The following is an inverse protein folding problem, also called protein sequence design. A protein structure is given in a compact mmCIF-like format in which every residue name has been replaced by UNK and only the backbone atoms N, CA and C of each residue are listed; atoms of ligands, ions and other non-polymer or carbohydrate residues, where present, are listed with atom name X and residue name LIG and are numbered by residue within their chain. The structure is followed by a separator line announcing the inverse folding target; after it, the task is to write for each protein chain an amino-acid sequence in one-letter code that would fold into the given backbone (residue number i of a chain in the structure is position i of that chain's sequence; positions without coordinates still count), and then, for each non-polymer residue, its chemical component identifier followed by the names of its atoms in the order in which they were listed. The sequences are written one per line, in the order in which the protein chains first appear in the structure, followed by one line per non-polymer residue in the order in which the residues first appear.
data_IF_752239250057
#
_entry.id   IF_752239250057
#
_cell.length_a   1.000
_cell.length_b   1.000
_cell.length_c   1.000
_cell.angle_alpha   90.00
_cell.angle_beta   90.00
_cell.angle_gamma   90.00
#
_symmetry.space_group_name_H-M   'P 1'
#
loop_
_entity.id
_entity.type
_entity.pdbx_description
1 polymer ?
#
# COMPACT_ATOMS: atom_id res chain seq x y z
N UNK A 1 6.32 -18.35 16.87
CA UNK A 1 5.50 -17.08 16.52
C UNK A 1 4.77 -17.58 15.19
N UNK A 2 5.17 -17.59 13.54
CA UNK A 2 5.27 -17.67 12.43
C UNK A 2 4.48 -19.40 12.25
N UNK A 3 5.28 -20.40 12.90
CA UNK A 3 5.03 -22.13 12.69
C UNK A 3 3.69 -21.50 13.48
N UNK A 4 4.22 -21.54 15.37
CA UNK A 4 2.89 -21.60 16.21
C UNK A 4 0.99 -21.00 15.42
N UNK A 5 1.63 -19.83 15.08
CA UNK A 5 0.46 -18.98 14.21
C UNK A 5 -0.69 -20.08 13.38
N UNK A 6 0.69 -20.68 12.04
CA UNK A 6 0.69 -21.77 11.09
C UNK A 6 -0.40 -22.70 12.01
N UNK A 7 0.23 -23.29 12.47
CA UNK A 7 -0.59 -24.43 13.05
C UNK A 7 -1.73 -24.14 14.01
N UNK A 8 -2.27 -22.95 14.62
CA UNK A 8 -3.25 -22.69 15.11
C UNK A 8 -4.25 -22.32 13.90
N UNK A 9 -3.96 -22.06 12.88
CA UNK A 9 -4.64 -20.98 11.46
C UNK A 9 -5.06 -22.86 11.01
N UNK A 10 -4.37 -23.61 10.63
CA UNK A 10 -4.26 -24.98 10.23
C UNK A 10 -5.80 -25.78 10.84
N UNK A 11 -5.20 -26.09 12.35
CA UNK A 11 -6.26 -25.88 13.29
C UNK A 11 -8.05 -25.62 12.72
N UNK A 12 -7.86 -24.06 12.90
CA UNK A 12 -8.91 -23.74 12.86
C UNK A 12 -9.38 -23.82 11.58
N UNK A 13 -8.85 -23.92 10.47
CA UNK A 13 -9.56 -24.68 9.12
C UNK A 13 -9.75 -26.39 8.88
N UNK A 14 -9.26 -26.86 9.77
CA UNK A 14 -9.66 -28.08 9.85
C UNK A 14 -11.41 -28.73 10.82
N UNK A 15 -11.15 -27.58 11.72
CA UNK A 15 -12.89 -27.69 12.31
C UNK A 15 -13.83 -26.83 11.60
N UNK A 16 -13.53 -25.98 10.51
CA UNK A 16 -14.61 -24.88 9.57
C UNK A 16 -14.88 -26.33 8.51
N UNK A 17 -13.83 -27.20 8.25
CA UNK A 17 -14.22 -28.19 6.91
C UNK A 17 -14.90 -29.03 7.51
N UNK A 18 -15.12 -29.20 9.17
CA UNK A 18 -16.10 -29.98 9.59
C UNK A 18 -17.40 -29.45 9.94
N UNK A 19 -17.48 -28.57 10.12
CA UNK A 19 -18.21 -27.42 10.32
C UNK A 19 -19.24 -27.45 8.71
N UNK A 20 -18.61 -27.64 7.81
CA UNK A 20 -19.21 -27.04 6.68
C UNK A 20 -19.98 -28.83 6.27
N UNK A 21 -19.56 -30.15 6.65
CA UNK A 21 -19.64 -31.37 6.72
C UNK A 21 -21.21 -31.30 7.29
N UNK A 22 -21.75 -30.27 8.54
CA UNK A 22 -23.06 -30.49 9.20
C UNK A 22 -24.06 -30.41 8.19
N UNK A 23 -25.09 -31.45 8.84
CA UNK A 23 -26.65 -31.26 8.18
C UNK A 23 -27.78 -30.32 8.84
N UNK A 24 -27.18 -29.37 9.86
CA UNK A 24 -27.67 -29.02 10.39
C UNK A 24 -27.93 -27.45 9.52
N UNK A 25 -29.32 -26.71 9.57
CA UNK A 25 -29.50 -25.83 8.57
C UNK A 25 -28.79 -24.55 8.90
N UNK A 26 -29.08 -24.15 10.31
CA UNK A 26 -28.37 -23.07 10.78
C UNK A 26 -26.97 -22.76 10.87
N UNK A 27 -26.06 -24.17 10.43
CA UNK A 27 -24.50 -24.16 10.40
C UNK A 27 -24.37 -24.12 8.92
N UNK A 28 -25.13 -24.38 8.28
CA UNK A 28 -24.81 -24.47 6.96
C UNK A 28 -24.72 -22.92 6.45
N UNK A 29 -25.66 -22.17 6.92
CA UNK A 29 -25.67 -20.51 6.93
C UNK A 29 -24.35 -19.48 7.54
N UNK A 30 -24.00 -20.49 7.99
CA UNK A 30 -23.10 -19.78 9.03
C UNK A 30 -21.48 -20.03 8.79
N UNK A 31 -20.93 -21.35 8.06
CA UNK A 31 -19.99 -22.11 7.86
C UNK A 31 -19.27 -20.82 7.01
N UNK A 32 -20.02 -20.75 5.82
CA UNK A 32 -19.30 -20.08 4.69
C UNK A 32 -18.57 -18.68 4.50
N UNK A 33 -19.46 -17.92 6.09
CA UNK A 33 -19.35 -16.73 6.42
C UNK A 33 -17.83 -17.19 7.65
N UNK A 34 -17.41 -17.82 8.37
CA UNK A 34 -17.04 -17.61 9.42
C UNK A 34 -15.76 -18.56 8.12
N UNK A 35 -15.74 -19.59 7.21
CA UNK A 35 -14.70 -19.40 6.37
C UNK A 35 -13.87 -18.77 5.89
N UNK A 36 -15.02 -17.67 5.07
CA UNK A 36 -14.74 -16.34 4.70
C UNK A 36 -13.63 -15.37 5.60
N UNK A 37 -14.13 -15.76 6.53
CA UNK A 37 -13.55 -14.37 7.78
C UNK A 37 -12.66 -15.22 8.18
N UNK A 38 -12.09 -16.74 8.66
CA UNK A 38 -10.99 -17.10 8.57
C UNK A 38 -9.81 -17.09 7.52
N UNK A 39 -10.21 -16.99 6.06
CA UNK A 39 -8.97 -17.17 5.30
C UNK A 39 -8.67 -15.60 4.54
N UNK A 40 -9.69 -14.72 5.51
CA UNK A 40 -9.22 -13.20 5.34
C UNK A 40 -7.96 -12.64 6.45
N UNK A 41 -8.87 -13.57 7.77
CA UNK A 41 -7.15 -13.44 8.91
C UNK A 41 -5.97 -14.17 8.52
N UNK A 42 -6.06 -15.66 7.90
CA UNK A 42 -5.00 -16.15 7.18
C UNK A 42 -4.15 -15.27 6.05
N UNK A 43 -4.80 -14.77 5.43
CA UNK A 43 -4.12 -13.75 3.87
C UNK A 43 -3.61 -12.51 4.83
N UNK A 44 -4.05 -11.60 5.68
CA UNK A 44 -3.54 -11.01 6.84
C UNK A 44 -2.53 -11.49 7.60
N UNK A 45 -2.60 -12.17 7.40
CA UNK A 45 -1.38 -12.54 8.75
C UNK A 45 -0.41 -13.46 7.82
N UNK A 46 -0.40 -13.82 6.49
CA UNK A 46 0.90 -14.05 5.34
C UNK A 46 1.25 -12.47 4.83
N UNK A 47 0.37 -11.66 4.62
CA UNK A 47 0.59 -10.43 4.36
C UNK A 47 1.75 -9.70 4.82
N UNK A 48 1.96 -10.04 6.45
CA UNK A 48 2.21 -9.35 7.58
C UNK A 48 3.56 -10.22 7.96
N UNK A 49 3.88 -11.09 7.49
CA UNK A 49 4.50 -12.23 7.28
C UNK A 49 5.82 -12.11 6.27
N UNK A 50 4.91 -11.68 5.20
CA UNK A 50 5.92 -11.26 4.30
C UNK A 50 6.77 -10.20 4.04
N UNK A 51 6.28 -9.58 5.13
CA UNK A 51 6.68 -7.62 5.50
C UNK A 51 7.83 -7.96 6.37
N UNK A 52 7.93 -8.50 7.10
CA UNK A 52 8.94 -8.52 8.09
C UNK A 52 10.58 -9.56 8.06
N UNK A 53 10.94 -10.09 6.81
CA UNK A 53 11.94 -10.71 6.30
C UNK A 53 12.46 -10.68 5.15
N UNK A 54 13.63 -9.48 5.34
CA UNK A 54 14.74 -9.67 4.37
C UNK A 54 14.63 -11.24 3.27
N UNK A 55 14.68 -10.48 2.28
CA UNK A 55 14.69 -11.67 0.47
C UNK A 55 13.12 -12.62 0.58
N UNK A 56 12.25 -12.58 0.16
CA UNK A 56 10.89 -13.56 -0.13
C UNK A 56 12.13 -14.89 -0.17
N UNK A 57 11.96 -15.88 0.85
CA UNK A 57 12.36 -17.05 1.25
C UNK A 57 12.49 -17.80 -0.58
N UNK A 58 13.56 -18.46 -0.83
CA UNK A 58 13.49 -19.21 -2.31
C UNK A 58 12.30 -20.06 -2.40
N UNK A 59 12.13 -20.01 -3.58
CA UNK A 59 10.80 -20.67 -3.70
C UNK A 59 10.71 -22.57 -3.20
N UNK A 60 9.83 -23.10 -2.19
CA UNK A 60 9.60 -24.05 -2.01
C UNK A 60 9.15 -25.28 -3.12
N UNK A 61 10.12 -25.59 -3.78
CA UNK A 61 9.46 -26.18 -5.37
C UNK A 61 9.29 -27.79 -5.04
N UNK A 62 8.13 -28.09 -4.90
CA UNK A 62 7.00 -29.75 -4.77
C UNK A 62 6.55 -29.62 -6.25
N UNK A 63 6.48 -30.69 -6.19
CA UNK A 63 6.19 -31.49 -7.04
C UNK A 63 3.86 -31.46 -6.63
N UNK A 64 3.95 -30.21 -7.57
CA UNK A 64 1.94 -29.98 -7.62
C UNK A 64 1.44 -30.53 -8.86
N UNK A 65 0.07 -31.34 -8.44
CA UNK A 65 -0.97 -31.38 -9.36
C UNK A 65 -1.22 -29.43 -10.17
N UNK A 66 -1.06 -29.40 -11.23
CA UNK A 66 -1.36 -28.08 -11.80
C UNK A 66 -2.84 -28.10 -11.87
N UNK A 67 -4.34 -28.71 -11.65
CA UNK A 67 -5.41 -28.78 -11.81
C UNK A 67 -5.95 -28.20 -10.79
N UNK A 68 -5.46 -28.81 -9.52
CA UNK A 68 -5.64 -28.22 -7.84
C UNK A 68 -5.43 -27.01 -7.79
N UNK A 69 -4.38 -26.52 -8.34
CA UNK A 69 -4.79 -24.30 -7.93
C UNK A 69 -5.49 -23.96 -9.31
N UNK A 70 -5.33 -24.56 -10.11
CA UNK A 70 -6.26 -23.88 -11.51
C UNK A 70 -7.60 -23.73 -11.19
N UNK A 71 -8.19 -25.21 -10.64
CA UNK A 71 -9.81 -25.34 -10.37
C UNK A 71 -10.14 -24.71 -8.79
N UNK A 72 -8.67 -23.89 -7.84
CA UNK A 72 -9.11 -23.10 -6.88
C UNK A 72 -9.17 -21.66 -7.01
N UNK A 73 -8.03 -20.99 -8.45
CA UNK A 73 -8.34 -19.84 -9.04
C UNK A 73 -9.58 -19.75 -9.66
N UNK A 74 -10.33 -20.30 -10.54
CA UNK A 74 -11.69 -20.10 -10.94
C UNK A 74 -12.54 -20.01 -10.33
N UNK A 75 -12.60 -21.40 -9.50
CA UNK A 75 -13.62 -21.09 -8.72
C UNK A 75 -13.66 -19.83 -7.59
N UNK A 76 -12.73 -19.37 -7.10
CA UNK A 76 -12.85 -18.11 -6.40
C UNK A 76 -13.24 -16.78 -7.15
N UNK A 77 -12.69 -16.87 -8.52
CA UNK A 77 -13.22 -15.64 -9.73
C UNK A 77 -14.65 -16.06 -10.26
N UNK A 78 -14.82 -17.04 -9.98
CA UNK A 78 -16.33 -17.41 -10.35
C UNK A 78 -17.47 -16.61 -9.39
N UNK A 79 -16.81 -16.79 -8.38
CA UNK A 79 -17.42 -16.42 -7.01
C UNK A 79 -17.12 -14.97 -7.36
N UNK A 80 -16.20 -14.13 -7.48
CA UNK A 80 -16.22 -12.57 -7.45
C UNK A 80 -17.18 -12.31 -9.03
N UNK A 81 -17.11 -13.12 -9.76
CA UNK A 81 -17.80 -12.41 -11.14
C UNK A 81 -19.50 -11.96 -10.72
N UNK A 82 -20.07 -12.57 -9.99
CA UNK A 82 -21.30 -12.48 -9.04
C UNK A 82 -22.19 -12.66 -10.65
N UNK A 83 -22.80 -11.36 -10.90
CA UNK A 83 -23.83 -11.46 -12.02
C UNK A 83 -23.29 -11.25 -13.21
N UNK A 84 -21.86 -11.04 -13.97
CA UNK A 84 -21.36 -10.73 -14.77
C UNK A 84 -21.55 -11.73 -16.00
N UNK A 85 -21.17 -11.76 -16.93
CA UNK A 85 -21.69 -12.41 -18.06
C UNK A 85 -20.19 -12.82 -18.64
N UNK A 86 -19.32 -13.89 -17.37
CA UNK A 86 -17.96 -13.97 -17.78
C UNK A 86 -18.00 -15.42 -17.82
N UNK A 87 -17.74 -16.32 -18.85
CA UNK A 87 -17.22 -17.19 -18.57
C UNK A 87 -15.82 -17.97 -18.60
N UNK A 88 -15.75 -19.04 -17.74
CA UNK A 88 -14.50 -19.58 -16.82
C UNK A 88 -14.06 -20.92 -17.72
N UNK A 89 -13.07 -20.69 -18.33
CA UNK A 89 -12.98 -22.84 -19.03
C UNK A 89 -11.60 -22.91 -18.58
N UNK A 90 -10.78 -24.29 -18.19
CA UNK A 90 -10.41 -24.95 -17.99
C UNK A 90 -9.64 -26.21 -18.91
N UNK A 91 -8.46 -26.54 -19.34
CA UNK A 91 -7.53 -27.21 -20.01
C UNK A 91 -6.62 -27.82 -19.58
N UNK A 92 -6.75 -28.61 -18.32
CA UNK A 92 -5.36 -28.79 -17.87
C UNK A 92 -5.47 -30.51 -17.69
N UNK A 93 -4.35 -31.21 -18.12
CA UNK A 93 -4.11 -32.40 -18.04
C UNK A 93 -4.46 -33.05 -16.87
N UNK A 94 -5.30 -33.77 -16.28
CA UNK A 94 -5.68 -34.40 -14.99
C UNK A 94 -4.52 -35.34 -14.41
N UNK A 95 -3.05 -35.77 -15.39
CA UNK A 95 -1.88 -35.98 -14.73
C UNK A 95 -0.87 -34.88 -14.43
N UNK A 96 -1.10 -33.75 -15.13
CA UNK A 96 -0.17 -32.80 -14.87
C UNK A 96 -0.03 -32.26 -13.96
N UNK A 97 1.38 -32.95 -13.36
CA UNK A 97 2.73 -32.10 -12.51
C UNK A 97 3.65 -31.40 -12.47
N UNK A 98 3.49 -30.15 -11.91
CA UNK A 98 4.95 -29.15 -11.99
C UNK A 98 5.69 -29.31 -11.02
N UNK A 99 6.90 -28.75 -11.11
CA UNK A 99 7.72 -28.65 -9.95
C UNK A 99 7.51 -27.14 -9.83
N UNK A 100 6.64 -26.74 -8.65
CA UNK A 100 6.65 -25.07 -8.31
C UNK A 100 6.52 -25.06 -6.85
N UNK A 101 6.75 -23.39 -6.49
CA UNK A 101 5.93 -23.32 -5.35
C UNK A 101 4.46 -22.87 -5.12
N UNK A 102 3.72 -23.92 -4.50
CA UNK A 102 2.25 -23.94 -5.00
C UNK A 102 1.60 -22.91 -4.37
N UNK A 103 1.95 -22.05 -3.64
CA UNK A 103 1.59 -20.47 -2.95
C UNK A 103 2.13 -19.46 -3.69
N UNK A 104 3.14 -19.31 -4.37
CA UNK A 104 3.81 -18.88 -5.28
C UNK A 104 2.83 -19.02 -6.97
N UNK A 105 2.69 -19.98 -7.16
CA UNK A 105 1.93 -20.38 -8.49
C UNK A 105 0.34 -19.71 -8.20
N UNK A 106 -0.34 -20.26 -7.35
CA UNK A 106 -1.60 -19.67 -6.91
C UNK A 106 -1.38 -18.26 -7.12
N UNK A 107 -0.44 -17.82 -5.96
CA UNK A 107 -0.63 -15.98 -6.70
C UNK A 107 -0.18 -15.33 -7.96
N UNK A 108 0.37 -15.97 -8.68
CA UNK A 108 0.80 -15.43 -10.32
C UNK A 108 -1.01 -15.94 -10.78
N UNK A 109 -1.43 -16.86 -10.99
CA UNK A 109 -2.34 -17.64 -11.42
C UNK A 109 -3.58 -16.31 -11.08
N UNK A 110 -3.89 -16.40 -9.94
CA UNK A 110 -5.01 -15.60 -9.59
C UNK A 110 -4.92 -14.19 -9.44
N UNK A 111 -3.67 -13.52 -9.80
CA UNK A 111 -3.53 -12.10 -10.03
C UNK A 111 -4.03 -11.77 -11.57
N UNK A 112 -3.22 -12.85 -12.30
CA UNK A 112 -3.76 -12.77 -14.31
C UNK A 112 -5.23 -12.81 -14.30
N UNK A 113 -5.87 -14.11 -13.99
CA UNK A 113 -6.99 -14.51 -14.06
C UNK A 113 -8.24 -13.24 -13.94
N UNK A 114 -7.93 -12.53 -12.48
CA UNK A 114 -8.46 -11.29 -11.62
C UNK A 114 -8.72 -10.38 -12.35
N UNK A 115 -7.12 -9.76 -12.82
CA UNK A 115 -6.92 -8.68 -13.69
C UNK A 115 -7.82 -8.95 -15.49
N UNK A 116 -7.55 -9.93 -16.00
CA UNK A 116 -8.73 -9.92 -17.04
C UNK A 116 -10.00 -9.78 -16.80
N UNK A 117 -10.44 -10.63 -15.44
CA UNK A 117 -11.79 -10.30 -15.60
C UNK A 117 -12.36 -8.81 -14.82
N UNK A 118 -11.05 -7.95 -14.32
CA UNK A 118 -11.56 -6.59 -14.44
C UNK A 118 -11.32 -5.89 -16.03
N UNK A 119 -10.83 -6.20 -16.43
CA UNK A 119 -10.58 -5.73 -17.52
C UNK A 119 -12.29 -5.82 -18.36
N UNK A 120 -12.27 -7.23 -18.41
CA UNK A 120 -13.11 -7.47 -19.26
C UNK A 120 -14.66 -6.87 -18.91
N UNK A 121 -15.25 -7.04 -17.36
CA UNK A 121 -16.03 -6.22 -16.82
C UNK A 121 -15.67 -4.79 -17.23
N UNK A 122 -14.50 -3.61 -17.04
CA UNK A 122 -14.50 -2.65 -17.68
C UNK A 122 -14.40 -2.02 -19.01
N UNK A 123 -15.30 -2.64 -19.88
CA UNK A 123 -15.41 -2.64 -20.99
C UNK A 123 -16.14 -3.23 -22.08
N UNK A 124 -17.72 -3.86 -21.05
CA UNK A 124 -18.30 -4.41 -21.55
C UNK A 124 -19.18 -5.36 -21.06
N UNK A 125 -18.77 -6.30 -19.67
CA UNK A 125 -19.29 -7.34 -19.44
C UNK A 125 -19.38 -8.65 -19.76
N UNK A 126 -19.08 -8.88 -20.95
CA UNK A 126 -19.47 -10.12 -21.69
C UNK A 126 -17.88 -10.78 -21.96
N UNK A 127 -17.34 -12.03 -21.81
CA UNK A 127 -16.07 -12.55 -22.15
C UNK A 127 -15.56 -13.95 -21.67
N UNK A 128 -14.51 -14.54 -22.14
CA UNK A 128 -14.43 -15.87 -21.61
C UNK A 128 -12.52 -15.66 -20.84
N UNK A 129 -12.20 -16.12 -19.91
CA UNK A 129 -11.17 -16.30 -19.22
C UNK A 129 -11.28 -18.22 -19.26
N UNK A 130 -9.65 -18.48 -20.30
CA UNK A 130 -9.40 -19.78 -20.56
C UNK A 130 -7.73 -19.79 -19.85
N UNK A 131 -7.61 -21.27 -19.16
CA UNK A 131 -6.45 -21.58 -18.50
C UNK A 131 -6.08 -23.07 -19.07
N UNK A 132 -5.25 -22.87 -19.99
CA UNK A 132 -4.80 -24.55 -20.61
C UNK A 132 -3.21 -24.33 -19.98
N UNK A 133 -3.14 -25.80 -19.65
CA UNK A 133 -1.95 -26.68 -19.08
C UNK A 133 -1.26 -27.59 -20.24
N UNK A 134 -0.40 -27.49 -21.00
CA UNK A 134 0.62 -28.37 -21.92
C UNK A 134 1.67 -28.99 -21.48
N UNK A 135 2.27 -30.01 -21.14
CA UNK A 135 3.61 -30.59 -20.98
C UNK A 135 3.92 -31.19 -22.33
N UNK A 136 5.28 -30.45 -22.38
CA UNK A 136 6.60 -30.69 -23.60
C UNK A 136 7.59 -31.70 -23.02
N UNK A 137 8.20 -32.14 -23.92
CA UNK A 137 9.67 -33.05 -23.59
C UNK A 137 10.61 -32.43 -22.35
N UNK A 138 10.89 -30.66 -22.28
CA UNK A 138 11.75 -29.85 -21.61
C UNK A 138 10.87 -28.94 -20.69
N UNK A 139 9.72 -28.49 -20.96
CA UNK A 139 9.49 -27.48 -20.46
C UNK A 139 7.39 -27.88 -20.50
N UNK A 140 6.45 -27.16 -19.09
CA UNK A 140 5.43 -27.31 -18.87
C UNK A 140 5.11 -26.00 -18.61
N UNK A 141 4.06 -25.63 -20.15
CA UNK A 141 3.60 -24.31 -20.42
C UNK A 141 1.84 -24.24 -19.70
N UNK A 142 1.73 -22.90 -19.19
CA UNK A 142 1.02 -22.92 -18.75
C UNK A 142 0.22 -21.26 -19.38
N UNK A 143 -1.07 -21.46 -20.10
CA UNK A 143 -1.15 -20.78 -20.62
C UNK A 143 -2.59 -19.85 -20.13
N UNK A 144 -2.51 -18.79 -19.82
CA UNK A 144 -3.56 -17.85 -19.64
C UNK A 144 -4.20 -16.54 -20.70
N UNK A 145 -5.75 -16.81 -21.20
CA UNK A 145 -5.90 -16.36 -22.04
C UNK A 145 -7.36 -15.64 -22.11
N UNK A 146 -7.70 -14.53 -22.04
CA UNK A 146 -8.43 -13.60 -21.95
C UNK A 146 -9.48 -13.20 -23.48
N UNK A 147 -10.41 -12.95 -23.15
CA UNK A 147 -11.02 -11.90 -24.55
C UNK A 147 -11.52 -10.60 -24.28
N UNK A 148 -10.97 -10.21 -23.47
CA UNK A 148 -10.52 -8.49 -22.72
C UNK A 148 -10.19 -7.47 -24.35
N UNK A 149 -10.21 -6.05 -23.85
CA UNK A 149 -9.44 -5.12 -24.87
C UNK A 149 -8.28 -5.17 -24.90
N UNK A 150 -7.56 -6.44 -24.85
CA UNK A 150 -6.11 -6.42 -24.81
C UNK A 150 -5.24 -5.21 -23.87
N UNK A 151 -3.84 -5.22 -23.76
CA UNK A 151 -3.18 -4.55 -23.70
C UNK A 151 -2.70 -3.48 -24.35
N UNK A 152 -2.43 -1.99 -23.69
CA UNK A 152 -2.09 -0.99 -24.79
C UNK A 152 -0.82 -1.09 -24.72
N UNK A 153 0.00 -0.23 -25.97
CA UNK A 153 1.13 -0.61 -26.25
C UNK A 153 2.36 -0.50 -25.39
N UNK A 154 2.02 0.79 -24.59
CA UNK A 154 2.81 1.09 -23.52
C UNK A 154 2.53 0.01 -22.35
N UNK A 155 1.58 -0.25 -21.87
CA UNK A 155 1.34 -1.79 -20.90
C UNK A 155 2.33 -3.00 -21.66
N UNK A 156 1.97 -3.29 -22.81
CA UNK A 156 3.33 -4.45 -23.28
C UNK A 156 4.70 -4.29 -23.06
N UNK A 157 5.12 -3.00 -23.52
CA UNK A 157 6.55 -2.51 -22.96
C UNK A 157 6.80 -3.00 -21.79
N UNK A 158 6.37 -2.56 -21.10
CA UNK A 158 6.48 -2.57 -19.51
C UNK A 158 5.90 -3.99 -18.45
N UNK A 159 5.26 -4.61 -19.25
CA UNK A 159 4.53 -5.42 -18.29
C UNK A 159 4.93 -6.09 -17.19
N UNK A 160 6.63 -6.28 -17.16
CA UNK A 160 7.63 -6.86 -15.85
C UNK A 160 7.77 -5.95 -15.14
N UNK A 161 8.02 -4.67 -15.66
CA UNK A 161 8.46 -3.60 -15.23
C UNK A 161 7.38 -2.95 -13.61
N UNK A 162 7.76 -3.80 -12.36
CA UNK A 162 6.73 -2.56 -11.32
C UNK A 162 6.28 -1.11 -11.48
N UNK A 163 5.42 -0.86 -11.79
CA UNK A 163 4.65 0.64 -11.06
C UNK A 163 3.89 0.88 -12.80
N UNK A 164 4.75 0.45 -13.80
CA UNK A 164 4.81 1.49 -15.08
C UNK A 164 3.48 1.23 -16.06
N UNK A 165 2.52 0.11 -15.63
CA UNK A 165 1.28 -0.09 -16.82
C UNK A 165 0.37 1.01 -16.40
N UNK A 166 -0.34 0.94 -15.77
CA UNK A 166 -1.57 1.55 -15.03
C UNK A 166 -1.78 3.46 -16.03
N UNK A 167 -2.43 2.39 -17.17
CA UNK A 167 -3.03 3.53 -18.21
C UNK A 167 -4.64 4.49 -17.69
N UNK A 168 -5.01 4.42 -16.37
CA UNK A 168 -6.47 5.38 -16.34
C UNK A 168 -6.04 6.42 -15.70
N UNK A 169 -6.75 7.74 -16.39
CA UNK A 169 -6.32 8.58 -16.18
C UNK A 169 -7.74 9.38 -15.87
N UNK A 170 -7.86 9.49 -14.54
CA UNK A 170 -8.45 9.90 -13.54
C UNK A 170 -9.14 8.69 -12.38
N UNK A 171 -8.02 8.77 -11.37
CA UNK A 171 -8.57 8.35 -10.07
C UNK A 171 -8.60 7.54 -9.68
N UNK A 172 -8.43 6.66 -8.27
CA UNK A 172 -9.04 5.97 -7.60
C UNK A 172 -8.55 4.21 -7.25
N UNK A 173 -7.27 3.92 -7.93
CA UNK A 173 -6.89 3.10 -7.89
C UNK A 173 -6.13 3.07 -6.44
N UNK A 174 -4.67 3.90 -6.63
CA UNK A 174 -3.82 3.37 -5.31
C UNK A 174 -4.20 4.84 -4.12
N UNK A 175 -5.33 5.92 -4.36
CA UNK A 175 -5.55 6.38 -3.23
C UNK A 175 -6.65 5.31 -2.26
N UNK A 176 -8.02 4.74 -3.12
CA UNK A 176 -8.30 3.85 -2.39
C UNK A 176 -8.02 2.87 -1.86
N UNK A 177 -6.83 2.12 -1.93
CA UNK A 177 -6.14 1.34 -2.07
C UNK A 177 -5.32 1.54 -0.40
N UNK A 178 -4.48 2.38 -0.38
CA UNK A 178 -4.05 3.66 1.13
C UNK A 178 -5.19 3.97 1.62
N UNK A 179 -6.48 4.15 1.24
CA UNK A 179 -7.42 4.55 1.90
C UNK A 179 -7.69 3.20 3.33
N UNK A 180 -8.12 1.79 2.33
CA UNK A 180 -7.97 1.06 2.75
C UNK A 180 -7.47 0.51 3.93
N UNK A 181 -5.97 0.70 3.52
CA UNK A 181 -4.75 0.53 4.61
C UNK A 181 -5.06 1.57 6.01
N UNK A 182 -5.06 2.73 5.26
CA UNK A 182 -5.54 3.98 6.41
C UNK A 182 -6.27 3.37 7.74
N UNK A 183 -8.07 2.81 7.10
CA UNK A 183 -9.02 2.53 7.40
C UNK A 183 -9.18 1.32 8.64
N UNK A 184 -7.71 0.51 8.20
CA UNK A 184 -7.78 -1.12 8.54
C UNK A 184 -6.89 -0.60 9.85
N UNK A 185 -6.13 0.60 9.72
CA UNK A 185 -4.71 0.87 10.62
C UNK A 185 -3.48 0.54 10.71
N UNK A 186 -2.95 -0.36 9.30
CA UNK A 186 -1.96 -0.74 8.40
C UNK A 186 -1.47 0.22 7.86
N UNK A 187 0.17 0.01 7.91
CA UNK A 187 1.02 1.39 7.56
C UNK A 187 0.53 1.33 5.74
N UNK A 188 0.58 2.06 4.97
CA UNK A 188 0.63 2.21 3.64
C UNK A 188 1.90 1.53 3.07
N UNK A 189 2.15 0.86 2.18
CA UNK A 189 2.91 0.01 1.62
C UNK A 189 3.70 1.29 1.14
N UNK A 190 5.39 1.24 0.92
CA UNK A 190 6.10 2.45 0.42
C UNK A 190 5.91 2.34 -1.03
N UNK A 191 5.40 1.23 -2.21
CA UNK A 191 5.30 1.36 -3.15
C UNK A 191 4.18 1.66 -3.97
N UNK A 192 3.04 1.69 -2.84
CA UNK A 192 1.29 2.56 -3.00
C UNK A 192 1.79 4.10 -2.81
N UNK A 193 2.54 4.84 -1.33
CA UNK A 193 2.85 6.10 -1.43
C UNK A 193 3.96 6.62 -2.42
N UNK A 194 4.90 6.00 -3.39
CA UNK A 194 5.30 5.72 -4.43
C UNK A 194 4.80 6.23 -5.55
N UNK A 195 3.88 5.36 -5.82
CA UNK A 195 2.68 5.48 -6.63
C UNK A 195 1.39 6.52 -6.79
N UNK A 196 1.76 6.91 -5.54
CA UNK A 196 0.72 8.25 -5.93
C UNK A 196 1.41 9.88 -5.86
N UNK A 197 2.97 9.57 -4.99
CA UNK A 197 4.08 10.69 -5.79
C UNK A 197 4.02 10.98 -7.19
N UNK A 198 4.21 9.68 -7.20
CA UNK A 198 4.74 9.78 -9.10
C UNK A 198 3.26 10.56 -9.88
N UNK A 199 2.08 9.46 -9.62
CA UNK A 199 0.95 10.17 -10.36
C UNK A 199 0.43 11.69 -10.08
N UNK A 200 0.84 12.55 -8.63
CA UNK A 200 0.56 13.20 -8.58
C UNK A 200 1.73 14.28 -9.29
N UNK A 201 3.18 14.03 -8.97
CA UNK A 201 3.98 14.91 -10.22
C UNK A 201 3.55 14.70 -11.51
N UNK A 202 3.34 14.01 -12.05
CA UNK A 202 2.93 13.88 -13.64
C UNK A 202 1.66 15.35 -13.63
N UNK A 203 0.97 15.97 -13.18
CA UNK A 203 0.42 17.12 -13.60
C UNK A 203 0.88 18.55 -13.84
N UNK A 204 0.02 19.37 -14.46
CA UNK A 204 0.56 20.35 -15.17
C UNK A 204 1.24 21.31 -14.22
N UNK A 205 0.73 21.58 -13.01
CA UNK A 205 1.30 22.22 -12.19
C UNK A 205 2.52 21.94 -11.10
N UNK A 206 3.08 21.06 -11.82
CA UNK A 206 4.19 20.32 -10.82
C UNK A 206 5.26 20.86 -11.19
N UNK A 207 5.28 21.41 -12.63
CA UNK A 207 6.31 21.61 -14.20
C UNK A 207 6.89 22.77 -13.19
N UNK A 208 6.26 24.17 -12.46
CA UNK A 208 6.90 25.06 -12.14
C UNK A 208 7.57 24.85 -10.77
N UNK A 209 7.60 23.36 -10.47
CA UNK A 209 8.23 23.07 -9.43
C UNK A 209 7.49 22.18 -8.38
N UNK A 210 8.20 21.42 -7.07
CA UNK A 210 7.26 21.36 -6.55
C UNK A 210 8.00 21.53 -4.62
N UNK A 211 6.83 20.66 -3.87
CA UNK A 211 7.16 20.24 -2.57
C UNK A 211 7.23 19.33 -1.86
N UNK A 212 7.44 18.37 -1.50
CA UNK A 212 7.09 17.09 -1.34
C UNK A 212 7.34 17.54 0.28
N UNK A 213 5.98 17.33 1.15
CA UNK A 213 6.14 17.65 2.42
C UNK A 213 5.74 16.28 3.35
N UNK A 214 6.66 15.84 4.05
CA UNK A 214 6.67 14.03 4.85
C UNK A 214 6.99 12.73 4.45
N UNK A 215 7.58 12.95 3.17
CA UNK A 215 8.21 12.44 2.19
C UNK A 215 9.03 12.39 1.64
N UNK A 216 10.86 12.11 1.27
CA UNK A 216 10.58 10.32 1.92
C UNK A 216 10.88 10.44 3.63
N UNK A 217 10.54 9.38 4.27
CA UNK A 217 10.24 8.97 5.53
C UNK A 217 11.69 8.11 6.24
N UNK A 218 12.08 7.44 5.29
CA UNK A 218 13.44 6.63 5.29
C UNK A 218 14.27 6.47 4.15
N UNK A 219 15.51 6.12 4.23
CA UNK A 219 16.57 5.94 2.93
C UNK A 219 16.22 4.67 1.99
N UNK A 220 15.22 3.91 2.47
CA UNK A 220 15.31 3.14 1.30
C UNK A 220 13.98 4.01 -0.06
N UNK A 221 12.97 4.80 0.64
CA UNK A 221 12.13 6.19 0.12
C UNK A 221 12.35 6.83 -0.12
N UNK A 222 13.97 7.17 0.07
CA UNK A 222 14.34 8.23 -0.83
C UNK A 222 15.41 7.78 -2.19
N UNK A 223 15.86 6.23 -1.70
CA UNK A 223 16.52 5.89 -2.56
C UNK A 223 15.86 5.55 -4.41
N UNK A 224 14.60 5.57 -3.96
CA UNK A 224 13.49 5.02 -4.78
C UNK A 224 12.59 6.21 -5.28
N UNK A 225 12.61 7.16 -4.46
CA UNK A 225 12.35 8.61 -5.01
C UNK A 225 13.64 8.89 -5.58
N UNK A 226 14.55 8.56 -5.60
CA UNK A 226 15.63 9.37 -7.05
C UNK A 226 15.33 8.66 -8.09
N UNK A 227 15.67 7.74 -8.11
CA UNK A 227 15.23 6.76 -8.80
C UNK A 227 13.88 7.10 -10.14
N UNK A 228 13.03 7.48 -9.29
CA UNK A 228 11.73 7.27 -9.78
C UNK A 228 11.68 8.91 -10.27
N UNK A 229 12.34 10.35 -9.95
CA UNK A 229 12.28 11.15 -10.36
C UNK A 229 13.38 11.42 -11.66
N UNK A 230 14.62 10.56 -11.76
CA UNK A 230 14.83 10.71 -12.58
C UNK A 230 14.40 10.32 -14.14
N UNK A 231 13.96 8.85 -13.85
CA UNK A 231 13.21 8.24 -14.94
C UNK A 231 12.23 9.28 -15.44
N UNK A 232 11.67 10.54 -14.15
CA UNK A 232 10.38 11.64 -15.33
C UNK A 232 11.29 12.74 -15.59
N UNK A 233 12.42 12.96 -15.17
CA UNK A 233 13.86 13.87 -15.89
C UNK A 233 13.68 14.94 -14.81
N UNK A 234 13.20 14.94 -13.87
CA UNK A 234 12.56 15.60 -12.62
C UNK A 234 14.24 15.24 -11.77
N UNK A 235 14.17 16.44 -10.52
CA UNK A 235 15.16 16.51 -9.35
C UNK A 235 14.93 16.82 -8.34
N UNK A 236 15.68 16.44 -7.36
CA UNK A 236 15.71 17.58 -5.70
C UNK A 236 16.54 18.42 -5.99
N UNK A 237 16.94 19.69 -6.01
CA UNK A 237 16.86 21.05 -5.31
C UNK A 237 17.90 21.34 -4.05
N UNK A 238 16.69 20.89 -3.45
CA UNK A 238 17.38 20.94 -1.97
C UNK A 238 16.64 19.90 -1.05
N UNK A 239 16.82 19.38 0.24
CA UNK A 239 16.48 18.69 1.14
C UNK A 239 16.21 19.48 2.11
N UNK A 240 15.04 20.16 2.57
CA UNK A 240 15.18 21.21 4.06
C UNK A 240 14.98 20.62 5.24
N UNK A 241 15.87 20.90 6.04
CA UNK A 241 16.01 20.29 8.05
C UNK A 241 15.67 21.64 8.29
N UNK A 242 14.46 21.40 9.39
CA UNK A 242 14.29 22.44 10.12
C UNK A 242 14.53 21.79 11.26
N UNK A 243 16.06 22.38 12.11
CA UNK A 243 16.39 21.69 13.02
C UNK A 243 15.54 22.50 14.08
N UNK A 244 14.97 22.12 15.43
CA UNK A 244 14.09 22.50 16.82
C UNK A 244 14.88 21.65 17.88
N UNK A 245 14.88 22.92 19.00
CA UNK A 245 15.05 21.41 20.37
C UNK A 245 14.71 21.29 20.49
N UNK A 246 14.84 19.60 21.45
CA UNK A 246 13.16 18.38 21.88
C UNK A 246 12.45 19.19 22.55
N UNK A 247 12.33 20.14 24.02
CA UNK A 247 11.61 20.51 24.76
C UNK A 247 11.19 21.51 23.82
N UNK A 248 11.43 22.84 22.87
CA UNK A 248 10.46 23.25 22.04
C UNK A 248 9.60 22.51 21.20
N UNK A 249 10.42 21.43 20.81
CA UNK A 249 9.68 20.21 19.57
C UNK A 249 8.21 19.78 20.46
N UNK A 250 8.65 18.90 21.59
CA UNK A 250 7.84 18.72 22.90
C UNK A 250 6.74 19.83 22.95
N UNK A 251 6.79 20.77 23.53
CA UNK A 251 5.51 22.15 23.57
C UNK A 251 4.85 22.51 22.57
N UNK A 252 5.74 22.44 21.13
CA UNK A 252 4.52 22.42 19.98
C UNK A 252 3.62 21.66 19.56
N UNK A 253 4.36 20.11 19.46
CA UNK A 253 3.30 18.99 19.42
C UNK A 253 2.31 18.97 20.72
N UNK A 254 2.66 18.69 21.81
CA UNK A 254 1.48 18.30 22.77
C UNK A 254 0.49 19.89 23.45
N UNK A 255 1.35 21.03 22.91
CA UNK A 255 0.50 22.40 22.74
C UNK A 255 -0.81 22.51 22.49
N UNK A 256 -0.62 21.20 20.60
CA UNK A 256 -1.74 22.03 20.10
C UNK A 256 -2.72 22.37 19.92
N UNK A 257 -3.77 22.79 19.35
CA UNK A 257 -5.24 22.48 19.43
C UNK A 257 -5.77 23.00 18.32
N UNK A 258 -6.73 22.02 17.85
CA UNK A 258 -7.30 22.04 16.65
C UNK A 258 -8.77 22.59 16.75
N UNK A 259 -8.86 23.32 16.17
CA UNK A 259 -10.54 24.08 16.25
C UNK A 259 -11.57 22.52 15.23
N UNK A 260 -12.44 22.44 15.78
CA UNK A 260 -13.52 21.05 15.24
C UNK A 260 -14.20 21.98 13.94
N UNK A 261 -14.58 23.38 14.27
CA UNK A 261 -15.46 23.88 12.93
C UNK A 261 -14.57 24.25 11.91
N UNK A 262 -13.26 25.06 12.17
CA UNK A 262 -12.42 25.79 10.91
C UNK A 262 -11.14 24.93 10.80
N UNK A 263 -10.89 24.31 11.67
CA UNK A 263 -9.27 23.26 11.51
C UNK A 263 -7.93 24.47 11.71
N UNK A 264 -8.45 25.37 11.88
CA UNK A 264 -7.26 26.77 12.76
C UNK A 264 -7.11 25.67 13.60
N UNK A 265 -5.33 26.06 13.55
CA UNK A 265 -4.45 26.00 15.09
C UNK A 265 -3.57 26.47 15.53
N UNK A 266 -3.82 26.32 16.95
CA UNK A 266 -3.67 27.13 18.08
C UNK A 266 -2.28 26.44 18.84
N UNK A 267 -1.77 27.11 20.07
CA UNK A 267 -1.01 26.62 20.83
C UNK A 267 -1.28 26.91 21.98
N UNK A 268 -1.55 26.47 23.24
CA UNK A 268 -1.56 27.13 24.78
C UNK A 268 -0.05 27.39 25.08
N UNK A 269 1.04 27.38 24.31
CA UNK A 269 2.14 27.78 24.88
C UNK A 269 2.86 29.20 24.01
N UNK A 270 2.19 29.20 22.55
CA UNK A 270 2.81 29.76 21.66
C UNK A 270 1.95 30.92 20.97
N UNK A 271 0.62 30.32 21.11
CA UNK A 271 0.17 30.87 20.35
C UNK A 271 -2.03 30.74 20.76
N UNK A 272 -1.93 30.75 22.35
CA UNK A 272 -3.01 30.75 23.05
C UNK A 272 -4.42 31.21 22.70
N UNK A 273 -5.49 30.42 22.76
CA UNK A 273 -6.73 31.14 22.01
C UNK A 273 -7.18 31.95 23.30
N UNK A 274 -7.68 33.38 22.93
CA UNK A 274 -8.06 34.12 24.09
C UNK A 274 -8.80 33.42 24.88
N UNK A 275 -10.05 32.89 24.43
CA UNK A 275 -10.51 31.98 25.66
C UNK A 275 -10.17 30.39 25.66
N UNK A 276 -9.87 29.70 27.33
CA UNK A 276 -9.75 28.42 27.09
C UNK A 276 -10.09 27.48 26.20
N UNK A 277 -9.85 26.98 25.29
CA UNK A 277 -11.07 25.67 24.83
C UNK A 277 -11.85 26.15 23.45
N UNK A 278 -11.47 28.07 23.10
CA UNK A 278 -12.56 28.06 22.41
C UNK A 278 -11.79 28.70 21.33
N UNK A 279 -12.13 29.01 19.88
CA UNK A 279 -11.66 29.08 18.64
C UNK A 279 -11.93 30.55 19.00
N UNK A 280 -11.06 31.35 18.79
CA UNK A 280 -11.10 33.14 18.28
C UNK A 280 -11.69 33.70 17.17
N UNK A 281 -12.02 32.26 15.81
CA UNK A 281 -12.46 33.06 14.93
C UNK A 281 -13.90 32.86 14.60
N UNK A 282 -14.71 31.55 15.22
CA UNK A 282 -15.58 30.98 15.19
C UNK A 282 -16.34 30.67 16.34
N UNK A 283 -15.79 30.39 17.52
CA UNK A 283 -16.17 30.00 19.05
C UNK A 283 -16.33 28.92 18.99
N UNK A 284 -15.84 28.25 17.95
CA UNK A 284 -15.59 26.72 17.82
C UNK A 284 -14.68 25.53 19.00
N UNK A 285 -15.19 24.75 19.22
CA UNK A 285 -14.59 23.73 20.08
C UNK A 285 -13.21 23.68 19.89
N UNK A 286 -12.13 24.14 20.81
CA UNK A 286 -10.55 23.31 20.27
C UNK A 286 -10.25 21.58 21.27
N UNK A 287 -9.42 20.85 20.23
CA UNK A 287 -9.59 19.29 20.27
C UNK A 287 -8.09 19.32 20.49
N UNK A 288 -7.94 18.31 21.19
CA UNK A 288 -6.08 17.91 20.84
C UNK A 288 -6.45 16.90 20.31
N UNK A 289 -5.51 16.60 19.36
CA UNK A 289 -5.56 15.20 18.42
C UNK A 289 -5.03 13.87 19.10
N UNK A 290 -5.32 13.14 18.92
CA UNK A 290 -4.34 11.73 19.77
C UNK A 290 -3.34 11.59 19.78
N UNK A 291 -2.86 11.98 18.10
CA UNK A 291 -1.54 11.86 17.86
C UNK A 291 -0.64 13.04 18.71
N UNK A 292 -1.54 13.79 19.27
CA UNK A 292 -0.24 14.98 19.82
C UNK A 292 -0.39 14.86 21.50
N UNK A 293 -0.36 13.41 21.77
CA UNK A 293 -0.59 12.76 23.24
C UNK A 293 1.17 12.50 23.40
N UNK A 294 1.57 12.83 24.51
CA UNK A 294 2.98 13.00 25.00
C UNK A 294 3.75 11.19 24.68
N UNK A 295 2.73 10.44 25.41
CA UNK A 295 3.19 9.14 24.60
C UNK A 295 3.59 8.72 23.43
N UNK A 296 2.65 9.20 22.75
CA UNK A 296 2.26 8.93 21.08
C UNK A 296 3.43 9.99 20.55
N UNK A 297 3.75 11.20 20.80
CA UNK A 297 5.06 12.15 20.33
C UNK A 297 6.64 11.34 20.84
N UNK A 298 6.45 10.83 21.56
CA UNK A 298 7.83 9.86 21.83
C UNK A 298 7.86 9.03 21.35
N UNK A 299 6.81 7.84 21.23
CA UNK A 299 7.44 6.92 19.92
C UNK A 299 7.41 7.52 18.80
N UNK A 300 6.73 8.53 17.92
CA UNK A 300 6.77 9.13 16.76
C UNK A 300 8.61 9.72 16.65
N UNK A 301 9.26 10.04 17.80
CA UNK A 301 10.30 10.72 17.96
C UNK A 301 11.32 10.06 17.68
N UNK A 302 10.88 8.55 18.62
CA UNK A 302 12.16 7.27 18.19
C UNK A 302 12.01 7.13 17.07
N UNK A 303 10.87 6.63 16.17
CA UNK A 303 10.91 6.33 14.98
C UNK A 303 11.50 7.13 13.96
N UNK A 304 11.41 8.67 14.11
CA UNK A 304 12.00 9.48 13.51
C UNK A 304 13.86 9.14 13.73
N UNK A 305 14.18 8.99 14.79
CA UNK A 305 15.68 8.75 15.19
C UNK A 305 16.00 7.62 14.21
N UNK A 306 14.99 6.59 14.35
CA UNK A 306 15.67 5.26 13.56
C UNK A 306 15.72 5.78 12.72
N UNK A 307 14.56 6.29 11.71
CA UNK A 307 14.13 5.65 10.12
C UNK A 307 14.75 7.13 9.38
N UNK A 308 14.23 8.33 10.32
CA UNK A 308 14.16 9.34 9.05
C UNK A 308 15.45 10.12 9.73
N UNK A 309 16.00 10.15 10.77
CA UNK A 309 17.35 11.28 10.58
C UNK A 309 18.66 10.47 9.88
N UNK A 310 18.31 9.67 9.36
CA UNK A 310 19.41 8.66 8.37
C UNK A 310 19.01 9.57 7.24
N UNK A 311 18.11 10.36 6.78
CA UNK A 311 18.13 11.16 5.53
C UNK A 311 19.30 12.09 5.47
N UNK A 312 19.27 12.62 6.95
CA UNK A 312 20.11 13.78 6.72
C UNK A 312 21.25 13.40 6.30
N UNK A 313 21.97 12.52 6.84
CA UNK A 313 23.40 12.22 5.80
C UNK A 313 23.03 11.63 4.59
N UNK A 314 22.38 11.09 4.28
CA UNK A 314 21.59 10.66 2.70
C UNK A 314 21.43 11.82 1.74
N UNK A 315 20.94 13.12 2.30
CA UNK A 315 21.00 14.61 1.25
C UNK A 315 22.25 15.52 1.91
N UNK A 316 22.97 15.37 2.64
CA UNK A 316 24.07 15.70 2.99
C UNK A 316 24.99 15.11 1.72
N UNK A 317 25.34 13.85 1.77
CA UNK A 317 26.07 13.26 0.44
C UNK A 317 25.87 13.57 -0.73
N UNK A 318 24.20 14.07 -0.68
CA UNK A 318 23.95 14.52 -2.38
C UNK A 318 24.16 16.04 -2.39
N UNK A 319 25.02 16.89 -1.38
CA UNK A 319 24.84 18.02 -1.45
C UNK A 319 23.47 18.86 -1.49
N UNK A 320 22.58 18.37 -1.10
CA UNK A 320 21.46 19.42 -1.39
C UNK A 320 20.72 19.63 -0.24
N UNK A 321 21.13 18.99 0.85
CA UNK A 321 21.16 19.60 2.55
C UNK A 321 21.09 20.59 2.61
N UNK A 322 20.01 21.14 2.92
CA UNK A 322 19.53 22.98 4.06
C UNK A 322 19.00 22.67 5.06
N UNK A 323 20.04 23.75 6.01
CA UNK A 323 19.45 23.16 7.31
C UNK A 323 19.22 24.74 7.91
N UNK A 324 18.21 25.07 8.75
CA UNK A 324 17.47 25.94 8.97
C UNK A 324 16.96 26.04 10.66
N UNK A 325 17.03 27.12 11.72
CA UNK A 325 17.14 27.10 12.73
C UNK A 325 14.76 27.73 12.72
N UNK A 326 14.50 25.99 13.56
CA UNK A 326 13.07 26.36 13.53
C UNK A 326 12.85 27.14 14.59
N UNK A 327 13.34 27.33 15.29
CA UNK A 327 12.74 28.71 16.63
C UNK A 327 12.62 30.01 16.21
N UNK A 328 11.77 30.91 17.20
CA UNK A 328 11.29 31.73 16.41
C UNK A 328 9.98 31.93 16.07
N UNK A 329 9.18 32.67 15.57
CA UNK A 329 8.56 33.43 14.59
C UNK A 329 8.45 32.77 13.62
N UNK A 330 7.04 32.60 12.89
CA UNK A 330 6.86 31.94 11.64
C UNK A 330 7.48 33.15 10.42
N UNK A 331 7.72 34.48 10.47
CA UNK A 331 7.95 35.14 9.41
C UNK A 331 9.23 35.27 9.44
N UNK A 332 9.91 34.85 10.38
CA UNK A 332 11.59 34.77 10.57
C UNK A 332 12.05 33.86 9.96
N UNK A 333 11.40 32.63 9.90
CA UNK A 333 11.92 31.39 9.54
C UNK A 333 11.19 31.00 8.03
N UNK A 334 10.28 31.87 7.68
CA UNK A 334 10.11 32.23 6.51
C UNK A 334 11.05 32.33 6.17
N UNK A 335 11.40 33.89 6.02
CA UNK A 335 12.19 34.40 5.39
C UNK A 335 13.86 33.50 5.61
N UNK A 336 14.00 33.31 6.30
CA UNK A 336 15.53 32.51 6.23
C UNK A 336 15.36 30.59 5.27
N UNK A 337 14.28 30.31 5.23
CA UNK A 337 13.92 28.95 3.97
C UNK A 337 14.20 29.82 2.88
N UNK A 338 13.59 31.21 2.31
CA UNK A 338 13.25 31.63 1.49
C UNK A 338 14.76 32.18 0.67
N UNK A 339 15.52 33.21 1.57
CA UNK A 339 16.68 33.28 1.55
C UNK A 339 17.84 32.11 1.13
N UNK A 340 17.89 30.91 1.84
CA UNK A 340 18.48 30.17 1.57
C UNK A 340 17.96 28.97 0.46
N UNK A 341 16.81 28.87 0.12
CA UNK A 341 16.59 28.30 -1.27
C UNK A 341 16.67 29.62 -2.56
N UNK A 342 17.11 30.91 -2.14
CA UNK A 342 16.86 31.78 -3.44
C UNK A 342 15.50 32.33 -4.08
N UNK A 343 14.55 32.26 -3.01
CA UNK A 343 13.41 32.22 -3.91
C UNK A 343 12.80 33.56 -3.41
#
# INVERSE_FOLDING_TARGET
VSHDLRNVLTTAQLFADRIEASEDPAVRRMAPKLVGSLARAISICEGTLAFGKAEEPPPALDWVRLADIVHEVVDGERLAAGSHDISFSEDIPAAMAVRVDREQLYRILSNLVRNARQAIVSHGGTGEIMIVGRDTDDVSWITVRDTGPGLPPRAQANLFTPFEGGTRKGGTGLGKEAKGYMDSGELVPDSVVLGMVRERLGADDTKKGYILDGFPRNTSQAEALDGMLLEMGMGLEAALSVDMPFDLLMKRLTGRRTCKACGQMFNIYFSAPKAEGVCDKFGGELFQRDDDKEETIKKRLEVYQDQTAPLIDYYSGKGILKRVDGTGGIDAIFANVSELLGV
#
